data_IF_576671700323
#
_entry.id   IF_576671700323
#
_cell.length_a   1.000
_cell.length_b   1.000
_cell.length_c   1.000
_cell.angle_alpha   90.00
_cell.angle_beta   90.00
_cell.angle_gamma   90.00
#
_symmetry.space_group_name_H-M   'P 1'
#
loop_
_entity.id
_entity.type
_entity.pdbx_description
1 polymer ?
#
# COMPACT_ATOMS: atom_id res chain seq x y z
N UNK A 1 27.43 -8.95 10.68
CA UNK A 1 26.03 -9.43 10.05
C UNK A 1 25.62 -8.16 10.58
N UNK A 2 24.89 -6.80 9.91
CA UNK A 2 24.28 -5.76 10.67
C UNK A 2 22.71 -6.00 10.27
N UNK A 3 22.13 -5.77 11.54
CA UNK A 3 20.75 -6.22 11.53
C UNK A 3 20.02 -5.08 10.32
N UNK A 4 18.77 -5.42 9.86
CA UNK A 4 18.35 -4.28 8.78
C UNK A 4 17.89 -3.27 9.99
N UNK A 5 18.11 -2.05 9.62
CA UNK A 5 17.24 -0.86 10.46
C UNK A 5 16.08 -0.92 9.80
N UNK A 6 15.01 -1.07 11.15
CA UNK A 6 13.67 -0.93 10.80
C UNK A 6 13.41 0.26 10.40
N UNK A 7 13.02 1.13 9.30
CA UNK A 7 12.82 2.02 9.21
C UNK A 7 11.00 2.50 10.08
N UNK A 8 11.87 3.54 10.84
CA UNK A 8 10.52 3.81 11.92
C UNK A 8 9.44 4.63 10.53
N UNK A 9 8.61 3.80 9.70
CA UNK A 9 7.48 4.54 9.18
C UNK A 9 7.12 5.52 9.94
N UNK A 10 7.11 6.23 9.31
CA UNK A 10 5.86 7.76 9.89
C UNK A 10 4.59 6.83 9.71
N UNK A 11 3.97 6.66 10.72
CA UNK A 11 2.79 5.72 10.61
C UNK A 11 1.53 7.05 10.01
N UNK A 12 1.22 6.58 8.99
CA UNK A 12 0.09 7.24 8.47
C UNK A 12 -1.31 7.79 8.91
N UNK A 13 -1.17 8.73 8.92
CA UNK A 13 -2.45 9.42 9.79
C UNK A 13 -3.68 8.94 9.10
N UNK A 14 -3.87 7.38 9.74
CA UNK A 14 -5.02 6.77 9.10
C UNK A 14 -6.51 7.56 9.88
N UNK A 15 -6.19 7.96 10.77
CA UNK A 15 -7.21 9.17 11.69
C UNK A 15 -7.42 10.61 10.38
N UNK A 16 -6.90 10.98 9.75
CA UNK A 16 -6.99 12.22 9.27
C UNK A 16 -7.37 12.23 7.80
N UNK A 17 -8.04 11.11 7.45
CA UNK A 17 -8.61 10.55 6.34
C UNK A 17 -10.21 11.25 5.46
N UNK A 18 -10.47 11.80 4.78
CA UNK A 18 -11.48 12.42 4.96
C UNK A 18 -12.99 11.63 5.08
N UNK A 19 -13.93 12.48 5.06
CA UNK A 19 -15.15 11.75 5.35
C UNK A 19 -15.87 10.81 4.52
N UNK A 20 -15.85 9.86 4.56
CA UNK A 20 -16.38 8.79 3.85
C UNK A 20 -15.62 7.96 2.72
N UNK A 21 -14.15 8.28 2.82
CA UNK A 21 -13.04 7.98 2.29
C UNK A 21 -12.78 6.55 2.90
N UNK A 22 -12.85 5.07 1.82
CA UNK A 22 -12.33 3.73 1.84
C UNK A 22 -10.89 3.63 1.13
N UNK A 23 -10.24 3.26 2.44
CA UNK A 23 -8.92 3.08 2.12
C UNK A 23 -8.97 1.31 1.59
N UNK A 24 -7.67 1.83 0.54
CA UNK A 24 -7.71 0.79 -0.60
C UNK A 24 -6.97 -0.60 0.45
N UNK A 25 -7.55 -1.75 -0.24
CA UNK A 25 -7.05 -3.29 0.63
C UNK A 25 -4.75 -3.41 0.51
N UNK A 26 -4.47 -3.16 1.70
CA UNK A 26 -3.16 -3.46 1.89
C UNK A 26 -2.76 -4.71 2.31
N UNK A 27 -1.86 -5.71 1.43
CA UNK A 27 -1.64 -6.58 1.65
C UNK A 27 -0.63 -6.94 2.84
N UNK A 28 -0.72 -7.49 3.97
CA UNK A 28 -0.58 -7.90 4.74
C UNK A 28 0.53 -9.00 4.93
N UNK A 29 -0.08 -9.74 3.68
CA UNK A 29 0.87 -11.29 3.70
C UNK A 29 1.00 -11.66 2.00
N UNK A 30 2.16 -11.90 1.84
CA UNK A 30 2.80 -12.54 0.26
C UNK A 30 1.30 -13.25 -0.19
N UNK A 31 1.73 -12.74 -1.33
CA UNK A 31 0.85 -13.99 -2.46
C UNK A 31 1.18 -15.86 -2.09
N UNK A 32 0.70 -16.31 -2.14
CA UNK A 32 0.70 -17.85 -1.83
C UNK A 32 1.70 -18.37 -0.90
N UNK A 33 1.93 -16.73 -0.03
CA UNK A 33 3.30 -17.45 1.04
C UNK A 33 4.83 -16.74 0.61
N UNK A 34 4.69 -16.36 -0.64
CA UNK A 34 6.19 -16.79 -1.27
C UNK A 34 6.99 -15.26 -1.26
N UNK A 35 7.67 -14.99 -0.35
CA UNK A 35 8.46 -13.75 0.25
C UNK A 35 9.67 -13.48 -1.08
N UNK A 36 9.52 -12.65 -2.01
CA UNK A 36 10.66 -12.92 -3.46
C UNK A 36 10.39 -11.09 -3.72
N UNK A 37 11.49 -10.82 -4.75
CA UNK A 37 11.42 -9.59 -4.84
C UNK A 37 10.20 -8.66 -5.09
N UNK A 38 9.50 -9.56 -6.15
CA UNK A 38 7.90 -8.92 -6.16
C UNK A 38 7.25 -8.17 -5.05
N UNK A 39 7.05 -8.61 -3.85
CA UNK A 39 6.75 -9.27 -2.58
C UNK A 39 7.50 -7.77 -1.53
N UNK A 40 8.83 -7.67 -2.18
CA UNK A 40 9.34 -6.46 -1.30
C UNK A 40 9.20 -5.48 -2.18
N UNK A 41 9.34 -5.35 -3.48
CA UNK A 41 9.14 -4.11 -4.33
C UNK A 41 7.59 -3.68 -3.89
N UNK A 42 6.57 -4.47 -3.83
CA UNK A 42 5.24 -4.16 -3.51
C UNK A 42 5.35 -3.35 -1.99
N UNK A 43 6.16 -3.98 -0.82
CA UNK A 43 6.21 -3.51 0.32
C UNK A 43 7.30 -1.85 0.33
N UNK A 44 7.91 -1.55 -0.63
CA UNK A 44 8.70 -0.36 -1.07
C UNK A 44 7.30 0.55 -1.79
N UNK A 45 7.25 -0.09 -2.36
CA UNK A 45 5.95 0.91 -3.13
C UNK A 45 4.84 1.67 -2.70
N UNK A 46 4.56 1.14 -1.44
CA UNK A 46 3.49 1.45 -0.73
C UNK A 46 3.75 1.94 0.77
N UNK A 47 5.24 1.99 0.64
CA UNK A 47 5.89 2.66 1.98
C UNK A 47 6.41 4.20 1.27
N UNK A 48 6.28 4.27 0.08
CA UNK A 48 6.52 5.38 -0.55
C UNK A 48 5.42 5.88 -0.83
N UNK A 49 4.41 5.45 -1.75
CA UNK A 49 3.50 6.23 -1.35
C UNK A 49 3.14 6.46 0.17
N UNK A 50 3.10 5.94 1.26
CA UNK A 50 2.57 6.62 2.76
C UNK A 50 3.53 7.82 2.80
N UNK A 51 4.92 7.66 2.49
CA UNK A 51 5.74 8.91 2.54
C UNK A 51 5.37 10.27 1.90
N UNK A 52 4.47 9.92 0.73
CA UNK A 52 4.34 11.08 -0.37
C UNK A 52 2.97 11.48 0.29
N UNK A 53 2.11 10.68 0.95
CA UNK A 53 0.79 11.47 1.51
C UNK A 53 0.97 11.88 2.98
N UNK A 54 2.41 11.53 3.55
CA UNK A 54 2.67 12.34 5.22
C UNK A 54 3.17 13.64 4.30
N UNK A 55 3.89 13.73 3.24
CA UNK A 55 4.77 15.14 2.83
C UNK A 55 3.28 15.64 2.44
N UNK A 56 2.45 15.07 1.33
CA UNK A 56 1.26 16.52 1.09
C UNK A 56 0.19 16.61 1.77
N UNK A 57 -0.20 15.29 2.85
CA UNK A 57 -1.04 16.57 4.46
C UNK A 57 -0.26 17.05 4.96
N UNK A 58 1.35 17.58 5.44
CA UNK A 58 2.10 18.15 6.02
C UNK A 58 1.56 19.60 5.03
N UNK A 59 1.92 19.74 3.76
CA UNK A 59 1.53 20.95 2.80
C UNK A 59 0.37 21.38 2.54
N UNK A 60 -0.63 20.15 2.27
CA UNK A 60 -2.31 20.65 2.29
C UNK A 60 -2.60 22.33 2.97
N UNK A 61 -3.39 22.97 2.71
CA UNK A 61 -4.07 23.93 3.28
C UNK A 61 -5.14 23.72 3.39
N UNK A 62 -5.97 23.23 2.89
CA UNK A 62 -7.10 23.25 2.88
C UNK A 62 -7.94 21.80 2.59
N UNK A 63 -9.34 21.75 2.69
CA UNK A 63 -10.33 20.38 2.78
C UNK A 63 -9.83 19.53 0.91
N UNK A 64 -9.96 20.24 -0.09
CA UNK A 64 -9.70 20.07 -1.43
C UNK A 64 -7.95 19.12 -1.44
N UNK A 65 -7.11 20.38 -1.01
CA UNK A 65 -5.64 19.68 -0.65
C UNK A 65 -5.60 17.96 -0.30
N UNK A 66 -5.98 18.22 1.12
CA UNK A 66 -5.99 16.66 1.75
C UNK A 66 -6.71 15.30 0.68
N UNK A 67 -8.32 16.54 0.09
CA UNK A 67 -8.88 15.02 -0.52
C UNK A 67 -8.00 14.41 -1.49
N UNK A 68 -7.38 15.24 -2.02
CA UNK A 68 -6.74 14.97 -3.22
C UNK A 68 -5.57 14.13 -3.20
N UNK A 69 -4.99 14.84 -1.40
CA UNK A 69 -3.56 13.71 -1.40
C UNK A 69 -4.03 12.25 -1.26
N UNK A 70 -5.29 12.01 -0.69
CA UNK A 70 -5.61 11.03 -0.42
C UNK A 70 -6.17 10.28 -1.74
N UNK A 71 -6.26 10.73 -2.58
CA UNK A 71 -6.92 9.92 -3.23
C UNK A 71 -5.93 9.80 -4.48
N UNK A 72 -4.61 10.69 -4.46
CA UNK A 72 -3.76 10.09 -5.60
C UNK A 72 -3.02 8.51 -4.78
N UNK A 73 -3.09 8.67 -3.39
CA UNK A 73 -1.80 8.00 -2.61
C UNK A 73 -3.47 6.49 -2.64
N UNK A 74 -4.20 6.69 -2.94
CA UNK A 74 -5.29 5.86 -3.04
C UNK A 74 -4.80 5.13 -4.35
N UNK A 75 -5.01 5.68 -5.85
CA UNK A 75 -4.26 5.10 -6.54
C UNK A 75 -3.39 4.73 -6.85
N UNK A 76 -2.15 5.07 -6.21
CA UNK A 76 -0.73 4.47 -6.14
C UNK A 76 -0.93 3.14 -5.55
N UNK A 77 -1.99 2.74 -4.28
CA UNK A 77 -1.69 1.55 -3.89
C UNK A 77 -2.52 0.84 -4.51
N UNK A 78 -3.48 0.87 -5.29
CA UNK A 78 -4.19 0.47 -5.94
C UNK A 78 -3.37 -0.04 -6.95
N UNK A 79 -2.40 0.69 -7.74
CA UNK A 79 -1.61 0.40 -8.82
C UNK A 79 -0.78 -0.64 -8.52
N UNK A 80 -0.03 -0.06 -7.16
CA UNK A 80 1.11 -1.24 -6.71
C UNK A 80 0.43 -2.76 -6.36
N UNK A 81 -0.78 -2.66 -5.91
CA UNK A 81 -1.52 -3.97 -5.52
C UNK A 81 -1.53 -5.12 -7.23
N UNK A 82 -1.95 -4.20 -8.17
CA UNK A 82 -1.92 -4.71 -9.66
C UNK A 82 -1.14 -5.18 -9.96
N UNK A 83 -0.19 -4.18 -10.19
CA UNK A 83 1.54 -4.57 -10.47
C UNK A 83 1.52 -5.83 -9.78
N UNK A 84 2.03 -5.97 -8.38
CA UNK A 84 2.28 -7.11 -7.91
C UNK A 84 1.22 -8.17 -7.55
N UNK A 85 0.18 -8.43 -7.99
CA UNK A 85 -0.61 -9.35 -8.55
C UNK A 85 -0.29 -10.02 -9.94
N UNK A 86 -0.12 -8.53 -10.81
CA UNK A 86 0.74 -8.89 -12.48
C UNK A 86 1.46 -10.00 -12.22
N UNK A 87 2.94 -9.53 -11.70
CA UNK A 87 3.82 -10.10 -11.52
C UNK A 87 4.28 -11.22 -11.32
N UNK A 88 3.00 -11.68 -9.55
CA UNK A 88 2.92 -12.77 -9.00
C UNK A 88 2.15 -13.77 -10.19
N UNK A 89 1.26 -13.67 -11.05
CA UNK A 89 0.56 -14.19 -12.07
C UNK A 89 1.25 -14.35 -12.98
N UNK A 90 2.00 -13.76 -13.69
CA UNK A 90 3.05 -14.21 -14.71
C UNK A 90 4.40 -14.98 -14.00
N UNK A 91 4.33 -15.58 -12.85
CA UNK A 91 5.39 -16.32 -12.30
C UNK A 91 4.50 -17.68 -11.79
N UNK A 92 3.50 -18.04 -11.89
CA UNK A 92 2.37 -18.78 -11.67
C UNK A 92 1.78 -18.76 -10.55
N UNK A 93 1.85 -17.85 -9.31
CA UNK A 93 1.69 -17.82 -8.45
C UNK A 93 0.21 -17.02 -8.64
N UNK A 94 -0.76 -17.33 -7.97
CA UNK A 94 -2.29 -16.85 -8.14
C UNK A 94 -2.53 -16.47 -6.61
N UNK A 95 -3.36 -15.33 -6.37
CA UNK A 95 -3.82 -15.08 -5.23
C UNK A 95 -4.61 -15.90 -4.40
N UNK A 96 -4.90 -16.66 -3.26
CA UNK A 96 -5.91 -17.55 -3.34
C UNK A 96 -7.35 -17.10 -3.36
N UNK A 97 -8.43 -17.27 -4.14
CA UNK A 97 -9.78 -16.67 -3.62
C UNK A 97 -10.27 -17.95 -2.47
N UNK A 98 -10.00 -16.96 -1.52
CA UNK A 98 -10.89 -17.59 0.09
C UNK A 98 -12.45 -17.79 -0.73
N UNK A 99 -12.47 -18.84 -1.03
CA UNK A 99 -14.15 -19.49 -0.96
C UNK A 99 -14.53 -19.91 0.40
N UNK A 100 -15.62 -18.97 0.85
CA UNK A 100 -15.91 -19.50 2.60
C UNK A 100 -17.42 -20.58 2.01
N UNK A 101 -16.39 -21.83 1.82
CA UNK A 101 -17.69 -22.95 2.01
C UNK A 101 -17.63 -23.80 3.42
N UNK A 102 -18.05 -24.20 3.89
CA UNK A 102 -18.59 -24.63 5.47
C UNK A 102 -19.80 -24.32 5.54
#
# INVERSE_FOLDING_TARGET
>A
MALPATAAVAAVPYGSQPPGFEAPHIRTSPIAGIVNQQWYNYRADILEAEKELTSDLRHSTDREDRWDAWDEWENEVVDADKDYVKEMRKKGYRSGRVTVGG
#
